data_IF_193449479666
#
_entry.id   IF_193449479666
#
_cell.length_a   1.000
_cell.length_b   1.000
_cell.length_c   1.000
_cell.angle_alpha   90.00
_cell.angle_beta   90.00
_cell.angle_gamma   90.00
#
_symmetry.space_group_name_H-M   'P 1'
#
loop_
_entity.id
_entity.type
_entity.pdbx_description
1 polymer ?
#
# COMPACT_ATOMS: atom_id res chain seq x y z
N UNK A 1 4.36 -20.39 -8.39
CA UNK A 1 4.41 -19.37 -7.94
C UNK A 1 3.73 -18.28 -8.65
N UNK A 2 2.32 -17.43 -8.22
CA UNK A 2 1.69 -17.10 -9.03
C UNK A 2 2.07 -16.00 -9.97
N UNK A 3 1.78 -15.77 -11.30
CA UNK A 3 2.67 -14.98 -12.55
C UNK A 3 3.03 -13.62 -12.28
N UNK A 4 1.88 -12.90 -11.46
CA UNK A 4 1.92 -11.82 -10.77
C UNK A 4 3.01 -11.36 -9.63
N UNK A 5 3.55 -12.50 -9.26
CA UNK A 5 4.59 -12.24 -7.77
C UNK A 5 5.98 -12.62 -9.03
N UNK A 6 6.16 -13.50 -9.58
CA UNK A 6 7.27 -13.86 -10.66
C UNK A 6 7.71 -12.56 -11.27
N UNK A 7 6.87 -12.30 -11.99
CA UNK A 7 7.11 -10.86 -12.80
C UNK A 7 7.39 -9.45 -11.41
N UNK A 8 7.16 -9.30 -10.37
CA UNK A 8 7.34 -8.28 -9.04
C UNK A 8 8.94 -9.03 -8.84
N UNK A 9 9.48 -10.28 -9.17
CA UNK A 9 10.28 -10.81 -8.78
C UNK A 9 11.78 -10.29 -9.72
N UNK A 10 11.44 -10.46 -10.81
CA UNK A 10 11.65 -10.34 -11.52
C UNK A 10 12.30 -8.50 -12.19
N UNK A 11 11.59 -8.03 -11.69
CA UNK A 11 11.48 -6.84 -11.49
C UNK A 11 10.90 -6.04 -13.15
N UNK A 12 10.09 -7.08 -13.46
CA UNK A 12 9.03 -7.02 -15.05
C UNK A 12 7.82 -6.45 -14.65
N UNK A 13 7.41 -6.24 -13.53
CA UNK A 13 6.21 -6.22 -12.92
C UNK A 13 5.50 -4.53 -13.29
N UNK A 14 4.61 -3.94 -14.03
CA UNK A 14 4.41 -2.57 -14.23
C UNK A 14 3.22 -2.31 -13.49
N UNK A 15 2.50 -3.24 -12.76
CA UNK A 15 1.24 -3.13 -12.21
C UNK A 15 1.45 -3.52 -11.06
N UNK A 16 2.78 -3.63 -10.13
CA UNK A 16 3.13 -4.00 -8.70
C UNK A 16 1.66 -3.92 -7.36
N UNK A 17 1.51 -2.35 -7.99
CA UNK A 17 0.61 -2.00 -6.97
C UNK A 17 -0.59 -2.64 -6.99
N UNK A 18 -0.93 -3.68 -8.37
CA UNK A 18 -2.42 -4.39 -7.66
C UNK A 18 -1.77 -5.51 -6.74
N UNK A 19 -0.80 -5.77 -6.69
CA UNK A 19 -0.59 -6.97 -5.72
C UNK A 19 -0.03 -6.57 -4.24
N UNK A 20 0.67 -5.62 -3.88
CA UNK A 20 1.14 -5.14 -2.97
C UNK A 20 0.47 -3.92 -2.21
N UNK A 21 0.49 -3.52 -0.91
CA UNK A 21 -0.08 -2.94 -0.48
C UNK A 21 -1.61 -3.17 0.20
N UNK A 22 -2.42 -2.37 1.13
CA UNK A 22 -3.74 -2.53 1.34
C UNK A 22 -4.63 -2.73 0.24
N UNK A 23 -5.23 -3.77 -0.02
CA UNK A 23 -7.19 -3.42 -1.00
C UNK A 23 -8.05 -4.28 -0.54
N UNK A 24 -8.78 -3.63 -0.33
CA UNK A 24 -9.94 -4.15 -0.21
C UNK A 24 -10.70 -6.17 -0.61
N UNK A 25 -10.58 -6.54 0.43
CA UNK A 25 -11.05 -8.02 0.56
C UNK A 25 -12.43 -7.91 -0.31
N UNK A 26 -13.26 -7.11 -0.78
CA UNK A 26 -14.68 -7.26 -1.07
C UNK A 26 -15.37 -7.32 0.30
N UNK A 27 -16.81 -6.75 -0.45
CA UNK A 27 -18.08 -6.33 0.62
C UNK A 27 -18.67 -7.26 1.79
N UNK A 28 -17.64 -6.61 3.18
CA UNK A 28 -17.94 -6.66 4.30
C UNK A 28 -16.90 -7.59 4.53
N UNK A 29 -15.70 -7.79 3.88
CA UNK A 29 -14.85 -8.50 4.24
C UNK A 29 -13.28 -8.10 4.74
N UNK A 30 -13.30 -6.49 4.91
CA UNK A 30 -11.86 -5.79 5.42
C UNK A 30 -11.27 -5.91 4.84
N UNK A 31 -9.90 -6.12 5.25
CA UNK A 31 -8.89 -5.05 4.24
C UNK A 31 -7.45 -6.50 3.62
N UNK A 32 -7.60 -6.76 2.55
CA UNK A 32 -6.12 -7.63 2.93
C UNK A 32 -4.39 -6.76 2.52
N UNK A 33 -4.01 -7.13 2.99
CA UNK A 33 -2.64 -6.57 3.17
C UNK A 33 -1.21 -7.27 2.70
N UNK A 34 -0.57 -6.90 1.70
CA UNK A 34 0.90 -7.45 1.07
C UNK A 34 1.83 -6.61 1.43
N UNK A 35 3.08 -7.35 1.58
CA UNK A 35 4.22 -6.99 2.01
C UNK A 35 5.05 -7.18 1.65
N UNK A 36 6.21 -6.77 0.77
CA UNK A 36 7.44 -7.01 0.57
C UNK A 36 8.67 -7.14 1.79
N UNK A 37 8.76 -7.88 2.63
CA UNK A 37 10.33 -7.70 3.47
C UNK A 37 10.52 -8.87 4.23
N UNK A 38 11.83 -9.33 3.26
CA UNK A 38 12.45 -10.26 3.09
C UNK A 38 13.39 -10.83 4.15
N UNK A 39 13.59 -9.63 4.96
CA UNK A 39 14.57 -9.64 5.76
C UNK A 39 13.83 -9.97 7.64
N UNK A 40 12.25 -9.21 7.37
CA UNK A 40 11.96 -9.27 8.41
C UNK A 40 11.79 -10.82 9.36
N UNK A 41 11.58 -10.63 10.40
CA UNK A 41 11.41 -11.79 11.09
C UNK A 41 10.16 -12.26 11.49
N UNK A 42 8.94 -11.33 11.64
CA UNK A 42 7.50 -10.51 11.85
C UNK A 42 7.54 -9.56 11.27
N UNK A 43 6.08 -9.57 10.89
CA UNK A 43 5.28 -8.48 10.57
C UNK A 43 3.94 -8.03 11.16
N UNK A 44 3.51 -7.30 11.61
CA UNK A 44 2.26 -7.08 12.06
C UNK A 44 1.63 -5.56 11.56
N UNK A 45 0.37 -5.50 11.77
CA UNK A 45 -0.48 -4.67 11.53
C UNK A 45 -0.88 -3.97 12.55
N UNK A 46 -0.86 -2.62 12.64
CA UNK A 46 -1.10 -1.52 14.03
C UNK A 46 -2.62 -0.34 12.53
N UNK A 47 -3.23 -0.13 13.31
CA UNK A 47 -4.31 1.26 13.03
C UNK A 47 -5.73 1.19 13.72
N UNK A 48 -6.33 2.05 12.90
CA UNK A 48 -7.63 2.83 13.68
C UNK A 48 -8.04 1.47 14.08
N UNK A 49 -8.56 0.58 13.81
CA UNK A 49 -9.39 -0.65 14.01
C UNK A 49 -8.97 -1.04 15.46
N UNK A 50 -7.87 -1.45 15.82
CA UNK A 50 -6.99 -1.59 16.87
C UNK A 50 -6.93 -0.54 18.09
N UNK A 51 -6.92 0.86 17.60
CA UNK A 51 -6.59 1.98 18.86
C UNK A 51 -5.11 1.56 18.68
N UNK A 52 -4.44 1.20 17.49
CA UNK A 52 -2.80 1.12 17.48
C UNK A 52 -2.32 0.57 18.82
N UNK A 53 -3.11 -0.87 19.51
CA UNK A 53 -2.62 -1.05 20.24
C UNK A 53 -1.74 -2.59 20.06
N UNK A 54 -0.11 -2.69 20.72
CA UNK A 54 0.44 -3.58 19.58
C UNK A 54 0.11 -5.16 20.63
N UNK A 55 -0.98 -5.24 21.63
CA UNK A 55 -1.30 -6.65 21.88
C UNK A 55 -2.33 -7.28 21.33
N UNK A 56 -2.98 -6.30 20.35
CA UNK A 56 -3.97 -6.22 19.46
C UNK A 56 -3.57 -6.59 18.05
N UNK A 57 -2.64 -6.42 17.70
CA UNK A 57 -2.05 -6.45 16.24
C UNK A 57 -2.43 -7.51 15.31
N UNK A 58 -2.74 -7.24 14.26
CA UNK A 58 -2.69 -8.46 13.32
C UNK A 58 -1.91 -9.02 12.67
N UNK A 59 -1.12 -10.21 13.18
CA UNK A 59 0.02 -10.35 12.29
C UNK A 59 -0.10 -11.20 10.91
N UNK A 60 0.88 -10.48 10.10
CA UNK A 60 0.80 -10.98 9.02
C UNK A 60 1.47 -12.53 8.75
N UNK A 61 1.23 -13.64 7.46
CA UNK A 61 1.89 -14.75 7.29
C UNK A 61 2.82 -14.73 6.13
N UNK A 62 4.23 -15.04 6.64
CA UNK A 62 5.14 -15.18 5.42
C UNK A 62 4.91 -16.65 4.63
N UNK A 63 4.36 -16.20 3.21
CA UNK A 63 3.86 -17.21 2.54
C UNK A 63 5.22 -17.41 1.80
N UNK A 64 5.10 -19.05 1.13
CA UNK A 64 6.16 -19.77 0.14
C UNK A 64 5.91 -19.21 -0.87
N UNK A 65 5.91 -17.96 -1.20
CA UNK A 65 6.25 -17.06 -2.81
C UNK A 65 6.80 -15.87 -1.95
N UNK A 66 7.33 -15.69 -0.44
CA UNK A 66 8.06 -14.62 -0.71
C UNK A 66 7.23 -13.28 -0.30
N UNK A 67 6.37 -13.05 0.26
CA UNK A 67 5.58 -12.27 0.60
C UNK A 67 4.81 -12.25 2.16
N UNK A 68 5.17 -11.25 2.45
CA UNK A 68 3.90 -11.33 3.83
C UNK A 68 2.64 -10.93 3.39
N UNK A 69 1.56 -11.76 4.06
CA UNK A 69 -0.12 -11.40 3.26
C UNK A 69 -0.93 -11.61 5.16
N UNK A 70 -1.65 -10.51 5.00
CA UNK A 70 -2.42 -10.60 6.32
C UNK A 70 -4.02 -10.18 5.40
N UNK A 71 -5.21 -10.30 6.58
CA UNK A 71 -6.74 -9.95 6.27
C UNK A 71 -6.97 -9.01 7.48
N UNK A 72 -7.32 -7.85 7.41
CA UNK A 72 -7.78 -7.28 8.94
C UNK A 72 -9.89 -7.31 8.42
N UNK A 73 -10.37 -8.20 8.99
CA UNK A 73 -12.07 -7.76 8.38
C UNK A 73 -12.41 -7.02 9.47
N UNK A 74 -12.06 -6.36 10.00
CA UNK A 74 -12.47 -4.67 10.93
C UNK A 74 -12.23 -3.34 10.24
N UNK A 75 -11.15 -3.54 9.78
CA UNK A 75 -10.64 -2.79 8.62
C UNK A 75 -11.63 -2.14 7.95
N UNK A 76 -11.99 -0.88 8.07
CA UNK A 76 -12.59 0.18 6.70
C UNK A 76 -12.11 1.15 6.07
N UNK A 77 -12.61 1.67 4.85
CA UNK A 77 -12.08 2.44 4.01
C UNK A 77 -11.49 4.22 5.05
N UNK A 78 -10.46 5.17 4.62
CA UNK A 78 -10.41 5.94 5.06
C UNK A 78 -9.11 5.96 6.70
N UNK A 79 -9.56 4.64 7.84
CA UNK A 79 -8.55 4.69 8.60
C UNK A 79 -7.09 4.44 8.14
N UNK A 80 -6.35 4.79 9.51
CA UNK A 80 -4.58 5.12 9.00
C UNK A 80 -4.36 3.61 9.60
N UNK A 81 -3.37 3.34 9.24
CA UNK A 81 -2.40 2.14 9.66
C UNK A 81 -0.56 2.13 9.39
N UNK A 82 0.01 1.13 10.06
CA UNK A 82 1.65 1.01 9.88
C UNK A 82 1.49 -0.45 9.76
N UNK A 83 2.57 -0.40 9.31
CA UNK A 83 3.15 -2.15 9.68
C UNK A 83 4.46 -1.79 10.66
N UNK A 84 4.36 -2.76 11.68
CA UNK A 84 5.01 -3.01 12.94
C UNK A 84 6.11 -4.07 12.26
N UNK A 85 7.21 -4.21 12.00
CA UNK A 85 8.37 -4.87 11.38
C UNK A 85 9.40 -5.37 12.38
N UNK A 86 9.42 -6.33 12.76
CA UNK A 86 10.40 -6.50 13.31
C UNK A 86 11.85 -7.45 12.59
N UNK A 87 13.23 -6.42 12.57
CA UNK A 87 14.07 -6.43 12.06
C UNK A 87 15.01 -8.00 12.47
N UNK A 88 15.71 -7.91 11.38
CA UNK A 88 16.81 -9.35 11.81
C UNK A 88 17.68 -9.45 13.39
N UNK A 89 17.81 -8.24 13.57
CA UNK A 89 18.09 -7.89 14.75
C UNK A 89 17.36 -8.28 16.44
N UNK A 90 15.99 -7.90 15.83
CA UNK A 90 14.72 -8.47 16.84
C UNK A 90 14.10 -6.98 17.20
N UNK A 91 14.86 -5.94 16.39
CA UNK A 91 14.36 -4.27 16.99
C UNK A 91 12.68 -4.46 16.13
N UNK A 92 11.58 -3.36 16.32
CA UNK A 92 10.91 -3.04 16.03
C UNK A 92 10.57 -1.64 15.44
N UNK A 93 9.76 -1.38 14.34
CA UNK A 93 9.84 -0.47 13.63
C UNK A 93 8.52 -0.30 12.99
N UNK A 94 7.84 0.81 13.43
CA UNK A 94 6.76 1.43 12.75
C UNK A 94 7.47 1.93 11.28
N UNK A 95 6.18 1.14 10.32
CA UNK A 95 6.65 1.67 8.68
C UNK A 95 5.43 2.56 7.95
N UNK A 96 5.40 3.59 7.42
CA UNK A 96 3.95 3.18 6.57
C UNK A 96 4.59 2.32 5.42
N UNK A 97 3.30 2.34 4.40
CA UNK A 97 3.19 1.17 3.48
C UNK A 97 3.77 1.73 2.27
N UNK A 98 4.85 1.10 1.68
CA UNK A 98 5.20 1.34 0.50
C UNK A 98 4.36 1.79 -0.56
N UNK A 99 2.80 0.86 -0.53
CA UNK A 99 2.51 1.25 -1.71
C UNK A 99 0.96 1.40 -1.38
N UNK A 100 1.20 2.51 -0.29
CA UNK A 100 -0.21 2.88 0.37
C UNK A 100 -0.55 4.14 -1.20
N UNK A 101 -2.15 4.26 -1.04
CA UNK A 101 -2.41 4.79 -2.17
C UNK A 101 -3.12 6.52 -1.39
N UNK A 102 -2.95 6.20 -0.38
CA UNK A 102 -2.95 7.52 0.56
C UNK A 102 -2.13 7.46 1.83
N UNK A 103 -1.92 8.90 2.15
CA UNK A 103 -1.35 8.74 4.01
C UNK A 103 -2.18 9.66 4.47
N UNK A 104 -1.67 9.91 5.94
CA UNK A 104 -2.45 10.98 7.08
C UNK A 104 -1.49 12.10 6.52
N UNK A 105 -2.08 13.01 6.87
CA UNK A 105 -1.52 14.66 6.61
C UNK A 105 -0.15 14.76 7.13
N UNK A 106 0.50 16.03 6.75
CA UNK A 106 1.56 16.05 7.59
C UNK A 106 1.48 16.75 9.00
N UNK A 107 1.94 16.62 10.14
CA UNK A 107 3.51 15.57 10.13
C UNK A 107 3.15 14.33 10.62
N UNK A 108 2.35 13.64 10.28
CA UNK A 108 1.75 12.61 10.11
C UNK A 108 2.51 11.91 8.98
N UNK A 109 2.62 10.57 9.72
CA UNK A 109 3.35 9.50 8.83
C UNK A 109 2.89 7.84 8.44
N UNK A 110 1.32 7.54 9.06
CA UNK A 110 0.91 6.39 8.60
C UNK A 110 -0.15 6.63 6.80
N UNK A 111 -0.05 5.51 6.90
CA UNK A 111 -0.68 5.45 5.41
C UNK A 111 -2.15 4.93 5.86
N UNK A 112 -3.19 5.65 5.20
CA UNK A 112 -4.28 5.38 4.54
C UNK A 112 -4.99 4.78 3.82
N UNK A 113 -6.11 3.78 4.36
CA UNK A 113 -6.53 2.82 3.55
C UNK A 113 -7.70 3.72 2.55
N UNK A 114 -7.50 3.54 1.31
CA UNK A 114 -7.88 4.10 0.06
C UNK A 114 -8.04 2.94 -1.03
N UNK A 115 -9.09 4.16 -2.27
CA UNK A 115 -8.80 2.93 -3.81
C UNK A 115 -9.07 4.08 -4.83
N UNK A 116 -8.10 3.56 -5.29
CA UNK A 116 -7.51 4.32 -6.88
C UNK A 116 -9.33 4.60 -8.31
N UNK A 117 -9.96 4.80 -7.20
CA UNK A 117 -11.70 4.18 -7.77
C UNK A 117 -12.46 5.47 -8.79
N UNK A 118 -11.87 6.53 -8.85
CA UNK A 118 -12.43 8.04 -9.13
C UNK A 118 -12.61 8.42 -10.95
N UNK A 119 -13.86 7.92 -10.98
CA UNK A 119 -14.93 8.00 -12.58
C UNK A 119 -14.45 9.02 -13.22
N UNK A 120 -13.37 9.24 -13.66
CA UNK A 120 -12.84 9.72 -14.66
C UNK A 120 -13.99 10.14 -16.04
N UNK A 121 -14.91 11.40 -16.00
CA UNK A 121 -15.58 11.37 -16.94
C UNK A 121 -15.23 11.21 -18.68
N UNK A 122 -14.02 12.07 -18.77
CA UNK A 122 -13.21 12.03 -19.85
C UNK A 122 -12.46 11.40 -20.17
N UNK A 123 -12.11 10.20 -21.51
CA UNK A 123 -10.94 9.59 -21.56
C UNK A 123 -9.69 10.85 -21.53
N UNK A 124 -8.73 10.55 -20.91
CA UNK A 124 -7.60 10.71 -20.52
C UNK A 124 -6.75 11.05 -22.44
N UNK A 125 -6.62 12.67 -22.23
CA UNK A 125 -6.30 12.87 -23.37
C UNK A 125 -4.88 11.97 -24.24
N UNK A 126 -4.98 11.02 -25.19
CA UNK A 126 -4.63 10.30 -25.51
C UNK A 126 -3.84 11.30 -26.86
N UNK A 127 -2.55 11.19 -27.20
CA UNK A 127 -2.30 12.09 -28.67
C UNK A 127 -1.68 13.27 -28.31
N UNK A 128 -0.88 13.67 -27.66
CA UNK A 128 0.11 14.72 -27.34
C UNK A 128 0.56 14.85 -28.75
N UNK A 129 0.62 15.65 -30.08
CA UNK A 129 1.15 15.87 -31.27
C UNK A 129 2.68 16.46 -30.61
N UNK A 130 2.99 15.51 -30.53
CA UNK A 130 5.23 16.06 -30.80
C UNK A 130 5.72 16.90 -31.69
N UNK A 131 4.65 17.25 -32.45
CA UNK A 131 5.27 17.97 -33.85
C UNK A 131 4.39 19.33 -33.74
N UNK A 132 4.17 19.95 -32.81
CA UNK A 132 3.43 21.16 -31.94
C UNK A 132 3.81 21.48 -31.08
N UNK A 133 3.97 23.16 -31.26
CA UNK A 133 4.36 23.83 -29.86
C UNK A 133 3.57 23.49 -28.91
N UNK A 134 4.88 23.36 -27.79
CA UNK A 134 4.26 23.27 -26.16
C UNK A 134 4.30 24.34 -25.00
N UNK A 135 3.57 25.15 -24.77
CA UNK A 135 3.54 25.71 -23.51
C UNK A 135 3.56 25.32 -22.01
N UNK A 136 4.17 25.05 -21.14
CA UNK A 136 4.20 24.56 -20.19
C UNK A 136 3.97 25.46 -19.25
N UNK A 137 3.17 25.80 -18.58
CA UNK A 137 3.07 26.64 -17.13
C UNK A 137 3.89 26.10 -15.77
N UNK A 138 4.39 26.07 -15.11
CA UNK A 138 5.08 25.27 -14.04
C UNK A 138 4.31 26.34 -12.60
N UNK A 139 3.83 24.77 -12.14
CA UNK A 139 2.84 25.41 -10.72
C UNK A 139 3.37 24.83 -9.96
N UNK A 140 3.94 25.44 -8.49
CA UNK A 140 3.85 25.03 -7.13
C UNK A 140 2.41 25.20 -6.56
N UNK A 141 1.87 23.84 -6.29
CA UNK A 141 0.13 24.01 -5.60
C UNK A 141 -0.16 24.13 -4.72
N UNK A 142 0.88 24.55 -3.66
CA UNK A 142 0.88 24.48 -2.44
C UNK A 142 1.33 26.16 -1.69
N UNK A 143 1.95 27.16 -2.77
CA UNK A 143 2.30 28.06 -2.36
C UNK A 143 1.08 29.38 -3.10
#
# INVERSE_FOLDING_TARGET
MRPDVEEFFCGISFDAYRLLGSHPAGPGRGWLFTLWAPHARRVQLLGDWNGWDLYSAAELTFCEDGLWRGRVPQAQLGQLYKYNIQGPDGSWQLRADPFAFAFEALPGTASRLAEPNYPFAAPLLRGARRDAPILIYELHAAS
#
